data_IF_109704398155
#
_entry.id   IF_109704398155
#
_cell.length_a   1.000
_cell.length_b   1.000
_cell.length_c   1.000
_cell.angle_alpha   90.00
_cell.angle_beta   90.00
_cell.angle_gamma   90.00
#
_symmetry.space_group_name_H-M   'P 1'
#
loop_
_entity.id
_entity.type
_entity.pdbx_description
1 polymer ?
#
# COMPACT_ATOMS: atom_id res chain seq x y z
N UNK A 1 -40.03 31.20 32.88
CA UNK A 1 -38.88 31.25 31.85
C UNK A 1 -38.71 32.31 31.03
N UNK A 2 -37.65 33.45 31.08
CA UNK A 2 -38.17 34.95 30.84
C UNK A 2 -37.95 34.89 29.01
N UNK A 3 -38.35 35.22 28.80
CA UNK A 3 -38.20 35.21 26.96
C UNK A 3 -37.03 36.83 27.30
N UNK A 4 -35.95 35.80 26.24
CA UNK A 4 -35.08 36.57 25.58
C UNK A 4 -35.40 37.83 24.60
N UNK A 5 -34.72 38.96 25.22
CA UNK A 5 -35.09 40.07 24.26
C UNK A 5 -34.30 40.30 22.53
N UNK A 6 -34.69 40.45 21.65
CA UNK A 6 -34.29 40.68 20.12
C UNK A 6 -32.93 41.54 20.83
N UNK A 7 -32.88 42.23 21.96
CA UNK A 7 -31.38 43.35 22.00
C UNK A 7 -30.33 42.67 22.80
N UNK A 8 -31.11 41.79 23.39
CA UNK A 8 -30.07 40.55 24.55
C UNK A 8 -29.11 39.45 23.48
N UNK A 9 -30.15 39.17 22.15
CA UNK A 9 -29.54 38.40 21.55
C UNK A 9 -28.53 38.87 20.59
N UNK A 10 -28.67 40.16 20.07
CA UNK A 10 -27.76 41.25 19.43
C UNK A 10 -26.51 41.30 20.40
N UNK A 11 -26.28 41.96 21.18
CA UNK A 11 -25.28 41.82 22.13
C UNK A 11 -24.39 40.31 22.48
N UNK A 12 -25.06 39.17 22.84
CA UNK A 12 -24.49 38.08 22.50
C UNK A 12 -23.68 37.68 21.22
N UNK A 13 -24.09 37.88 20.43
CA UNK A 13 -23.69 37.46 19.15
C UNK A 13 -22.46 38.83 18.72
N UNK A 14 -22.20 39.77 19.41
CA UNK A 14 -21.63 40.81 19.02
C UNK A 14 -20.42 40.28 19.91
N UNK A 15 -20.55 39.99 20.84
CA UNK A 15 -19.53 39.76 22.09
C UNK A 15 -18.91 38.32 21.71
N UNK A 16 -19.30 37.42 20.51
CA UNK A 16 -19.04 36.15 20.60
C UNK A 16 -17.94 36.45 19.17
N UNK A 17 -18.43 37.36 18.17
CA UNK A 17 -17.36 37.85 17.20
C UNK A 17 -16.18 38.51 17.78
N UNK A 18 -16.12 38.88 18.60
CA UNK A 18 -14.97 39.61 19.60
C UNK A 18 -13.96 39.22 20.07
N UNK A 19 -14.50 37.87 20.42
CA UNK A 19 -13.33 37.15 21.14
C UNK A 19 -12.79 35.60 20.11
N UNK A 20 -13.73 35.31 18.82
CA UNK A 20 -12.49 35.02 17.03
C UNK A 20 -11.82 35.71 16.61
N UNK A 21 -11.91 37.06 16.93
CA UNK A 21 -11.05 37.79 16.05
C UNK A 21 -9.80 38.34 17.04
N UNK A 22 -10.02 38.09 18.39
CA UNK A 22 -8.64 38.29 19.29
C UNK A 22 -7.99 36.74 19.63
N UNK A 23 -8.24 35.28 19.14
CA UNK A 23 -8.04 34.85 19.22
C UNK A 23 -6.68 33.79 17.97
N UNK A 24 -6.75 35.18 16.97
CA UNK A 24 -6.54 35.30 15.70
C UNK A 24 -4.93 36.08 15.57
N UNK A 25 -4.80 36.75 16.76
CA UNK A 25 -3.62 37.83 17.11
C UNK A 25 -2.43 37.19 18.58
N UNK A 26 -2.78 36.07 18.47
CA UNK A 26 -1.74 35.55 19.87
C UNK A 26 0.07 34.59 18.91
N UNK A 27 0.88 35.12 18.79
CA UNK A 27 2.01 34.08 18.25
C UNK A 27 2.08 32.84 19.26
N UNK A 28 1.53 31.83 18.88
CA UNK A 28 2.03 30.37 19.36
C UNK A 28 3.32 30.15 19.41
N UNK A 29 4.15 31.13 20.42
CA UNK A 29 4.98 30.33 20.64
C UNK A 29 4.86 28.50 21.39
N UNK A 30 4.83 27.83 20.48
CA UNK A 30 5.20 26.73 20.49
C UNK A 30 6.54 26.29 21.74
N UNK A 31 6.95 26.18 22.38
CA UNK A 31 7.43 25.52 23.54
C UNK A 31 6.74 24.35 22.95
N UNK A 32 7.43 23.22 22.14
CA UNK A 32 8.22 21.98 22.38
C UNK A 32 8.45 21.43 24.23
N UNK A 33 6.95 21.07 24.65
CA UNK A 33 7.27 19.76 25.99
C UNK A 33 8.43 18.94 25.36
N UNK A 34 9.61 18.84 26.54
CA UNK A 34 9.88 17.32 26.19
C UNK A 34 9.04 16.17 26.78
N UNK A 35 9.25 15.32 25.55
CA UNK A 35 8.24 14.04 25.71
C UNK A 35 8.80 13.12 26.60
N UNK A 36 7.55 13.57 27.94
CA UNK A 36 8.52 12.64 29.21
C UNK A 36 7.44 11.73 29.09
N UNK A 37 8.17 10.74 29.05
CA UNK A 37 7.07 8.91 28.80
C UNK A 37 7.74 8.27 27.71
N UNK A 38 8.33 7.30 28.27
CA UNK A 38 8.36 6.33 26.62
C UNK A 38 7.25 5.69 26.18
N UNK A 39 6.38 6.44 25.38
CA UNK A 39 5.25 5.64 24.25
C UNK A 39 5.97 5.04 23.80
N UNK A 40 5.40 3.57 23.40
CA UNK A 40 6.06 2.98 22.52
C UNK A 40 6.03 2.97 21.35
N UNK A 41 6.92 2.94 20.43
CA UNK A 41 7.43 3.34 19.04
C UNK A 41 6.30 2.99 18.08
N UNK A 42 5.92 4.04 16.87
CA UNK A 42 4.81 3.58 16.02
C UNK A 42 5.72 2.32 14.96
N UNK A 43 4.52 1.72 14.03
CA UNK A 43 5.09 0.49 13.31
C UNK A 43 4.29 1.32 12.32
N UNK A 44 5.33 2.33 11.33
CA UNK A 44 4.49 1.92 9.83
C UNK A 44 5.64 0.69 8.72
N UNK A 45 3.79 0.71 8.47
CA UNK A 45 4.26 -0.82 7.30
C UNK A 45 3.83 -0.48 5.86
N UNK A 46 4.52 -0.09 4.74
CA UNK A 46 4.76 0.11 3.63
C UNK A 46 4.64 -1.50 2.87
N UNK A 47 3.46 -1.41 2.26
CA UNK A 47 3.78 -2.49 0.49
C UNK A 47 3.31 -1.93 0.16
N UNK A 48 4.42 -2.11 -1.14
CA UNK A 48 4.01 -1.58 -2.50
C UNK A 48 3.97 -2.91 -3.44
N UNK A 49 2.61 -3.10 -3.89
CA UNK A 49 2.47 -4.97 -4.81
C UNK A 49 3.11 -4.85 -5.89
N UNK A 50 3.06 -6.15 -5.81
CA UNK A 50 4.28 -6.33 -7.25
C UNK A 50 5.71 -5.94 -7.53
N UNK A 51 5.97 -5.38 -5.99
CA UNK A 51 7.59 -4.99 -6.50
C UNK A 51 8.53 -5.93 -6.16
N UNK A 52 9.33 -6.06 -7.58
CA UNK A 52 10.52 -6.81 -7.07
C UNK A 52 11.57 -6.11 -6.71
N UNK A 53 12.43 -6.75 -5.84
CA UNK A 53 13.43 -6.43 -5.87
C UNK A 53 14.56 -6.04 -6.72
N UNK A 54 14.40 -6.89 -8.09
CA UNK A 54 15.53 -7.20 -8.79
C UNK A 54 15.11 -6.00 -9.67
N UNK A 55 14.11 -5.11 -9.85
CA UNK A 55 14.00 -3.90 -10.68
C UNK A 55 14.62 -2.66 -9.79
N UNK A 56 14.91 -2.54 -8.57
CA UNK A 56 15.12 -1.73 -7.74
C UNK A 56 16.80 -1.57 -7.75
N UNK A 57 17.15 -0.08 -7.84
CA UNK A 57 18.48 -0.30 -7.92
C UNK A 57 19.41 -0.10 -6.59
N UNK A 58 18.86 0.28 -5.54
CA UNK A 58 18.78 -0.38 -4.20
C UNK A 58 19.27 -1.25 -3.84
N UNK A 59 18.93 -2.63 -4.93
CA UNK A 59 19.57 -3.79 -4.85
C UNK A 59 20.43 -3.96 -6.01
N UNK A 60 20.92 -3.24 -6.51
CA UNK A 60 21.79 -3.41 -7.28
C UNK A 60 21.56 -3.39 -9.48
N UNK A 61 20.13 -3.47 -9.30
CA UNK A 61 19.28 -3.12 -10.59
C UNK A 61 20.22 -1.76 -11.63
N UNK A 62 20.23 -1.77 -12.54
CA UNK A 62 21.45 -1.22 -13.78
C UNK A 62 20.24 0.14 -13.71
N UNK A 63 19.43 0.29 -14.15
CA UNK A 63 18.30 1.36 -14.56
C UNK A 63 18.14 2.15 -12.63
N UNK A 64 18.57 3.07 -12.87
CA UNK A 64 18.10 4.15 -11.36
C UNK A 64 16.79 4.46 -11.59
N UNK A 65 15.78 2.82 -10.63
CA UNK A 65 14.84 3.41 -10.64
C UNK A 65 14.15 3.87 -9.06
N UNK A 66 15.03 3.78 -8.49
CA UNK A 66 14.43 3.92 -6.85
C UNK A 66 15.31 5.08 -5.87
N UNK A 67 15.56 5.65 -6.40
CA UNK A 67 17.09 6.43 -5.74
C UNK A 67 16.35 7.01 -4.33
N UNK A 68 15.03 7.06 -4.17
CA UNK A 68 14.90 7.67 -2.39
C UNK A 68 14.66 6.38 -1.82
N UNK A 69 14.31 5.35 -2.29
CA UNK A 69 14.49 4.18 -1.58
C UNK A 69 15.60 3.98 -0.84
N UNK A 70 16.92 4.18 -1.82
CA UNK A 70 18.05 4.01 -1.58
C UNK A 70 18.49 4.94 -0.55
N UNK A 71 17.72 6.56 -0.49
CA UNK A 71 18.09 7.06 0.62
C UNK A 71 17.56 7.12 1.73
N UNK A 72 16.39 6.06 2.10
CA UNK A 72 16.10 5.62 2.33
C UNK A 72 16.66 3.92 3.19
N UNK A 73 17.33 3.55 2.62
CA UNK A 73 18.42 2.73 3.09
C UNK A 73 19.55 3.34 3.75
N UNK A 74 20.11 4.37 3.66
CA UNK A 74 20.90 4.86 4.43
C UNK A 74 21.00 5.27 5.66
N UNK A 75 19.33 4.70 6.72
CA UNK A 75 19.11 4.97 7.44
C UNK A 75 18.38 3.52 7.91
N UNK A 76 18.34 2.86 6.93
CA UNK A 76 17.81 1.53 7.55
C UNK A 76 18.72 0.43 7.45
N UNK A 77 17.76 -0.81 8.32
CA UNK A 77 18.34 -2.32 7.96
C UNK A 77 17.91 -2.87 6.75
N UNK A 78 18.77 -3.39 5.69
CA UNK A 78 18.42 -3.54 3.90
C UNK A 78 18.86 -5.03 4.35
N UNK A 79 17.66 -6.40 3.99
CA UNK A 79 17.39 -7.19 3.77
C UNK A 79 17.81 -7.72 2.12
N UNK A 80 19.19 -7.92 1.62
CA UNK A 80 19.79 -8.33 0.71
C UNK A 80 19.16 -9.34 -0.41
N UNK A 81 18.58 -10.40 0.67
CA UNK A 81 17.63 -11.67 0.17
C UNK A 81 16.58 -11.75 0.66
N UNK A 82 15.56 -11.18 0.29
CA UNK A 82 13.87 -11.33 1.39
C UNK A 82 13.24 -11.83 0.12
N UNK A 83 12.60 -13.11 0.53
CA UNK A 83 11.63 -13.60 0.00
C UNK A 83 10.17 -13.80 0.17
N UNK A 84 9.60 -13.23 -0.91
CA UNK A 84 8.00 -13.53 -0.42
C UNK A 84 7.61 -15.05 -0.75
N UNK A 85 6.21 -15.33 0.85
CA UNK A 85 6.09 -16.80 0.63
C UNK A 85 5.22 -17.00 -0.59
N UNK A 86 4.73 -16.19 -1.15
CA UNK A 86 3.76 -16.14 -2.69
C UNK A 86 4.34 -15.19 -3.47
N UNK A 87 3.84 -15.81 -4.83
CA UNK A 87 4.12 -15.34 -6.33
C UNK A 87 3.13 -14.13 -6.70
N UNK A 88 2.53 -13.91 -6.17
CA UNK A 88 0.44 -13.14 -6.56
C UNK A 88 0.44 -12.58 -4.92
N UNK A 89 -0.29 -11.62 -4.92
CA UNK A 89 -0.84 -10.85 -3.73
C UNK A 89 -2.21 -11.63 -3.05
N UNK A 90 -2.46 -12.25 -3.51
CA UNK A 90 -3.32 -13.67 -2.25
C UNK A 90 -2.15 -14.37 -1.23
N UNK A 91 -1.46 -14.95 -2.03
CA UNK A 91 -0.75 -16.08 -0.98
C UNK A 91 0.58 -15.20 -0.32
N UNK A 92 0.87 -14.10 -1.05
CA UNK A 92 1.59 -13.26 -0.78
C UNK A 92 1.62 -12.49 0.88
N UNK A 93 0.41 -12.17 0.29
CA UNK A 93 0.01 -10.50 1.60
C UNK A 93 -0.35 -11.78 2.49
N UNK A 94 -1.47 -12.88 2.19
CA UNK A 94 -1.81 -13.30 3.28
C UNK A 94 -0.95 -14.28 4.39
N UNK A 95 0.26 -14.27 3.69
CA UNK A 95 1.88 -15.36 4.59
C UNK A 95 2.22 -13.70 5.26
N UNK A 96 2.77 -12.19 4.80
CA UNK A 96 2.69 -11.42 5.18
C UNK A 96 2.05 -10.97 6.73
N UNK A 97 0.99 -11.07 6.77
CA UNK A 97 -0.34 -10.50 7.31
C UNK A 97 -0.20 -11.93 8.58
N UNK A 98 -0.30 -13.29 7.98
CA UNK A 98 -0.76 -14.16 9.56
C UNK A 98 1.21 -14.62 9.65
N UNK A 99 2.26 -14.75 8.98
CA UNK A 99 3.58 -15.00 9.56
C UNK A 99 3.61 -16.94 9.28
N UNK A 100 2.28 -17.13 8.45
CA UNK A 100 2.18 -18.85 8.03
C UNK A 100 2.50 -19.06 6.64
N UNK A 101 2.78 -19.92 6.12
CA UNK A 101 2.92 -20.35 4.47
C UNK A 101 1.52 -20.65 4.05
N UNK A 102 1.45 -20.80 3.00
CA UNK A 102 0.20 -20.49 2.05
C UNK A 102 -0.02 -22.35 2.26
N UNK A 103 0.58 -22.69 2.33
CA UNK A 103 0.03 -24.85 3.10
C UNK A 103 -0.60 -24.49 4.12
N UNK A 104 -0.43 -23.88 5.20
CA UNK A 104 -1.13 -23.41 6.21
C UNK A 104 -2.36 -22.21 6.26
N UNK A 105 -2.11 -21.41 5.70
CA UNK A 105 -2.86 -20.40 5.93
C UNK A 105 -4.71 -20.65 4.70
N UNK A 106 -4.21 -20.95 3.91
CA UNK A 106 -4.85 -22.35 2.56
C UNK A 106 -5.77 -20.87 2.18
N UNK A 107 -4.64 -19.54 1.96
CA UNK A 107 -5.18 -18.69 0.89
C UNK A 107 -4.32 -18.89 -0.28
N UNK A 108 -4.79 -19.97 -1.20
CA UNK A 108 -3.34 -20.14 -2.04
C UNK A 108 -3.86 -19.54 -3.66
N UNK A 109 -5.17 -19.26 -4.15
CA UNK A 109 -6.35 -19.43 -5.18
C UNK A 109 -6.11 -17.82 -5.44
N UNK A 110 -6.32 -16.76 -6.40
CA UNK A 110 -6.67 -15.89 -6.44
C UNK A 110 -7.95 -15.05 -5.39
N UNK A 111 -9.26 -15.90 -5.28
CA UNK A 111 -9.93 -15.58 -4.48
C UNK A 111 -9.68 -16.49 -3.49
N UNK A 112 -8.49 -17.27 -3.01
CA UNK A 112 -8.37 -17.53 -1.73
C UNK A 112 -9.10 -16.82 -0.61
N UNK A 113 -9.08 -17.28 0.79
CA UNK A 113 -9.41 -16.75 1.89
C UNK A 113 -8.71 -17.71 2.80
N UNK A 114 -7.69 -17.04 3.88
CA UNK A 114 -7.42 -17.57 5.17
C UNK A 114 -8.25 -18.46 6.23
N UNK A 115 -8.04 -19.62 6.44
CA UNK A 115 -9.02 -20.82 6.74
C UNK A 115 -9.34 -20.07 8.03
N UNK A 116 -10.70 -20.17 8.08
CA UNK A 116 -11.55 -19.88 9.25
C UNK A 116 -11.12 -19.62 10.71
N UNK A 117 -10.66 -20.53 10.89
CA UNK A 117 -9.75 -21.00 12.30
C UNK A 117 -8.23 -20.55 12.81
N UNK A 118 -7.90 -20.04 11.54
CA UNK A 118 -6.58 -19.01 12.03
C UNK A 118 -6.66 -17.76 11.50
N UNK A 119 -7.83 -17.37 11.49
CA UNK A 119 -7.85 -15.96 11.16
C UNK A 119 -7.88 -14.97 12.42
N UNK A 120 -7.64 -15.35 14.06
CA UNK A 120 -6.82 -14.98 14.73
C UNK A 120 -5.26 -14.68 14.74
N UNK A 121 -4.97 -15.32 13.36
CA UNK A 121 -3.17 -15.18 13.69
C UNK A 121 -2.86 -14.53 12.74
N UNK A 122 -2.77 -12.91 13.43
CA UNK A 122 -2.19 -11.47 12.28
C UNK A 122 -1.86 -10.92 12.94
N UNK A 123 -1.18 -10.19 12.15
CA UNK A 123 -0.25 -8.64 12.86
C UNK A 123 -1.15 -7.97 13.61
N UNK A 124 -2.26 -7.38 13.55
CA UNK A 124 -2.73 -6.24 13.82
C UNK A 124 -3.44 -7.30 15.82
N UNK A 125 -3.69 -8.63 15.49
CA UNK A 125 -3.69 -9.29 16.83
C UNK A 125 -2.14 -9.81 17.42
N UNK A 126 -1.24 -9.49 17.17
CA UNK A 126 -0.28 -10.11 17.43
C UNK A 126 0.34 -8.48 17.98
N UNK A 127 0.32 -7.62 17.61
CA UNK A 127 0.85 -6.14 18.15
C UNK A 127 0.11 -5.42 19.61
N UNK A 128 -1.39 -6.47 19.70
CA UNK A 128 -2.01 -6.20 20.23
C UNK A 128 -2.88 -5.25 20.77
N UNK A 129 -3.94 -4.82 21.66
CA UNK A 129 -4.73 -3.77 21.88
C UNK A 129 -4.05 -2.48 22.22
N UNK A 130 -2.62 -2.38 22.58
CA UNK A 130 -2.03 -1.20 23.52
C UNK A 130 -1.85 -0.48 21.91
N UNK A 131 -1.47 -0.95 20.63
CA UNK A 131 -1.61 0.24 19.44
C UNK A 131 -3.12 -0.06 18.79
N UNK A 132 -3.06 1.17 18.72
CA UNK A 132 -3.98 1.90 17.83
C UNK A 132 -3.78 1.24 16.48
N UNK A 133 -4.65 -0.06 15.60
CA UNK A 133 -4.60 -0.30 14.83
C UNK A 133 -4.59 -0.33 13.08
N UNK A 134 -4.25 0.17 12.68
CA UNK A 134 -4.73 1.15 11.46
C UNK A 134 -4.42 0.18 9.70
N UNK A 135 -5.76 0.20 9.24
CA UNK A 135 -5.58 -0.74 7.58
C UNK A 135 -6.13 -0.02 6.77
N UNK A 136 -4.62 0.16 5.69
CA UNK A 136 -5.38 0.48 3.91
C UNK A 136 -5.12 -0.17 3.28
N UNK A 137 -5.81 -0.61 2.00
CA UNK A 137 -5.52 -1.13 0.82
C UNK A 137 -6.00 -0.40 -0.49
N UNK A 138 -5.10 -0.29 -1.26
CA UNK A 138 -5.88 -0.07 -2.37
C UNK A 138 -5.94 -1.36 -2.91
N UNK A 139 -5.58 -2.38 -3.18
CA UNK A 139 -6.05 -3.57 -3.51
C UNK A 139 -7.06 -4.13 -2.78
N UNK A 140 -7.80 -5.09 -3.84
CA UNK A 140 -8.96 -5.25 -3.00
C UNK A 140 -8.77 -6.60 -2.23
N UNK A 141 -8.38 -7.66 -2.53
CA UNK A 141 -7.45 -8.96 -2.11
C UNK A 141 -7.06 -8.45 -0.35
N UNK A 142 -6.67 -7.47 -0.05
CA UNK A 142 -5.67 -7.68 1.49
C UNK A 142 -7.39 -6.74 1.86
N UNK A 143 -8.07 -6.26 1.10
CA UNK A 143 -9.45 -5.75 2.33
C UNK A 143 -10.21 -6.99 2.50
N UNK A 144 -10.27 -8.05 1.65
CA UNK A 144 -10.92 -9.33 2.14
C UNK A 144 -10.32 -10.04 3.40
N UNK A 145 -9.11 -10.21 3.50
CA UNK A 145 -8.15 -10.54 4.44
C UNK A 145 -8.48 -9.33 5.77
N UNK A 146 -8.90 -8.51 5.68
CA UNK A 146 -8.93 -7.27 6.54
C UNK A 146 -10.50 -7.35 7.10
N UNK A 147 -11.34 -7.55 6.38
CA UNK A 147 -12.36 -8.03 6.79
C UNK A 147 -12.70 -9.23 7.64
N UNK A 148 -11.58 -10.29 6.97
CA UNK A 148 -11.72 -11.47 8.48
C UNK A 148 -11.39 -10.69 9.50
N UNK A 149 -9.90 -9.90 9.51
CA UNK A 149 -9.58 -9.65 10.45
C UNK A 149 -10.05 -7.97 11.73
N UNK A 150 -11.24 -8.28 11.07
CA UNK A 150 -12.29 -6.71 11.57
C UNK A 150 -12.15 -6.53 13.01
N UNK A 151 -12.46 -7.65 13.93
CA UNK A 151 -12.36 -7.58 15.62
C UNK A 151 -11.16 -7.18 15.80
N UNK A 152 -9.71 -7.43 15.16
CA UNK A 152 -8.38 -6.63 15.60
C UNK A 152 -7.53 -5.66 14.92
N UNK A 153 -8.77 -4.90 13.64
CA UNK A 153 -8.75 -3.37 13.10
C UNK A 153 -9.46 -2.48 13.78
N UNK A 154 -8.85 -1.69 14.64
CA UNK A 154 -9.41 -0.06 15.05
C UNK A 154 -9.99 0.71 14.05
N UNK A 155 -9.54 1.13 12.91
CA UNK A 155 -9.50 2.01 11.79
C UNK A 155 -9.40 0.91 10.80
N UNK A 156 -10.03 0.91 9.48
CA UNK A 156 -9.91 0.53 8.17
C UNK A 156 -10.32 1.66 7.42
N UNK A 157 -9.41 2.05 6.54
CA UNK A 157 -9.46 3.02 5.70
C UNK A 157 -10.23 2.48 4.41
N UNK A 158 -11.28 2.48 3.55
CA UNK A 158 -11.79 2.17 2.43
C UNK A 158 -10.94 2.36 1.35
N UNK A 159 -10.75 1.39 0.55
CA UNK A 159 -9.95 1.74 -0.40
C UNK A 159 -9.87 2.92 -1.61
N UNK A 160 -10.78 3.18 -2.04
CA UNK A 160 -11.23 4.72 -2.59
C UNK A 160 -11.19 5.92 -2.03
N UNK A 161 -10.73 5.88 -0.25
CA UNK A 161 -10.38 6.79 0.21
C UNK A 161 -9.42 7.78 -0.52
N UNK A 162 -8.35 7.71 -0.94
CA UNK A 162 -7.55 8.30 -1.61
C UNK A 162 -7.79 8.49 -3.38
N UNK A 163 -8.72 8.13 -3.95
CA UNK A 163 -9.23 8.21 -5.36
C UNK A 163 -9.40 9.91 -5.46
N UNK A 164 -8.87 10.53 -6.66
CA UNK A 164 -9.27 11.63 -7.21
C UNK A 164 -10.67 11.79 -8.00
N UNK A 165 -10.87 10.97 -8.79
CA UNK A 165 -11.94 10.89 -8.98
C UNK A 165 -13.35 10.17 -8.64
N UNK A 166 -13.62 12.04 -8.12
CA UNK A 166 -14.81 11.99 -7.41
C UNK A 166 -16.25 11.50 -8.07
N UNK A 167 -16.59 10.04 -7.95
CA UNK A 167 -18.13 9.44 -8.27
C UNK A 167 -18.84 10.03 -7.43
N UNK A 168 -19.36 10.82 -9.21
CA UNK A 168 -20.32 11.59 -8.34
C UNK A 168 -21.73 10.48 -8.57
N UNK A 169 -21.89 9.42 -8.66
CA UNK A 169 -22.25 8.02 -8.81
C UNK A 169 -22.19 7.98 -7.44
N UNK A 170 -20.61 7.71 -7.42
CA UNK A 170 -20.48 6.56 -6.02
C UNK A 170 -20.78 6.45 -5.30
N UNK A 171 -21.38 7.76 -4.01
CA UNK A 171 -21.88 8.04 -3.09
C UNK A 171 -23.37 7.92 -2.93
N UNK A 172 -23.84 8.45 -3.81
CA UNK A 172 -25.56 8.84 -4.26
C UNK A 172 -25.62 7.45 -5.13
N UNK A 173 -25.48 6.52 -5.80
CA UNK A 173 -25.62 5.14 -6.66
C UNK A 173 -24.81 4.21 -6.23
N UNK A 174 -24.00 4.22 -5.48
CA UNK A 174 -23.39 3.07 -5.08
C UNK A 174 -23.62 1.71 -4.79
N UNK A 175 -25.52 1.77 -4.29
CA UNK A 175 -26.41 0.67 -4.34
C UNK A 175 -26.58 0.19 -5.33
N UNK A 176 -26.84 1.37 -6.08
CA UNK A 176 -27.30 0.94 -7.61
C UNK A 176 -26.20 0.63 -8.81
N UNK A 177 -25.32 1.03 -8.23
CA UNK A 177 -23.95 0.15 -8.99
C UNK A 177 -23.73 -1.11 -8.59
N UNK A 178 -23.56 -1.40 -7.48
CA UNK A 178 -23.51 -2.34 -7.09
C UNK A 178 -24.83 -3.44 -7.53
N UNK A 179 -26.05 -2.83 -7.39
CA UNK A 179 -26.91 -3.78 -7.67
C UNK A 179 -26.90 -4.02 -9.53
N UNK A 180 -26.21 -3.27 -10.26
CA UNK A 180 -26.27 -2.97 -11.65
C UNK A 180 -24.67 -4.51 -11.80
N UNK A 181 -24.18 -4.16 -10.97
CA UNK A 181 -22.37 -5.05 -11.37
C UNK A 181 -23.24 -6.82 -11.36
N UNK A 182 -24.15 -6.91 -10.15
CA UNK A 182 -24.47 -7.88 -9.38
C UNK A 182 -25.60 -8.69 -10.45
N UNK A 183 -26.17 -7.86 -11.18
CA UNK A 183 -27.56 -8.27 -12.08
C UNK A 183 -26.78 -8.56 -13.31
N UNK A 184 -25.73 -7.84 -13.73
CA UNK A 184 -25.00 -8.15 -14.56
C UNK A 184 -23.98 -9.45 -14.71
N UNK A 185 -23.63 -9.56 -13.37
CA UNK A 185 -22.82 -10.79 -13.46
C UNK A 185 -23.78 -12.21 -13.07
N UNK A 186 -25.31 -11.61 -12.55
CA UNK A 186 -26.12 -12.97 -12.45
C UNK A 186 -26.38 -13.22 -13.87
N UNK A 187 -26.68 -12.01 -15.03
CA UNK A 187 -26.99 -12.39 -16.49
C UNK A 187 -26.10 -12.99 -17.18
N UNK A 188 -24.70 -12.82 -16.57
CA UNK A 188 -23.67 -13.78 -17.74
C UNK A 188 -23.21 -14.95 -17.07
N UNK A 189 -23.80 -15.32 -15.60
CA UNK A 189 -23.28 -16.49 -15.25
C UNK A 189 -24.57 -17.35 -15.19
N UNK A 190 -25.86 -17.02 -14.75
CA UNK A 190 -26.86 -17.37 -14.03
C UNK A 190 -27.94 -17.92 -15.37
N UNK A 191 -28.01 -16.74 -16.89
CA UNK A 191 -28.68 -16.51 -17.62
C UNK A 191 -30.00 -16.20 -17.54
N UNK A 192 -30.64 -16.85 -16.69
CA UNK A 192 -32.11 -16.47 -16.23
C UNK A 192 -32.53 -15.38 -15.56
N UNK A 193 -31.90 -14.53 -15.89
CA UNK A 193 -32.18 -12.92 -14.84
C UNK A 193 -32.05 -11.69 -16.38
N UNK A 194 -33.11 -11.04 -16.88
CA UNK A 194 -33.01 -9.80 -17.22
C UNK A 194 -32.22 -8.89 -16.60
N UNK A 195 -31.30 -8.29 -17.12
CA UNK A 195 -30.20 -7.21 -16.80
C UNK A 195 -31.45 -5.18 -15.93
N UNK A 196 -31.02 -5.18 -15.11
CA UNK A 196 -32.01 -4.42 -14.47
C UNK A 196 -32.31 -3.08 -14.94
N UNK A 197 -30.91 -2.66 -15.21
CA UNK A 197 -30.63 -1.45 -15.76
C UNK A 197 -29.44 -1.53 -16.67
N UNK A 198 -29.35 -1.41 -18.21
CA UNK A 198 -28.53 -1.15 -19.00
C UNK A 198 -28.05 0.37 -19.21
N UNK A 199 -29.30 1.50 -18.91
CA UNK A 199 -28.96 2.91 -19.46
C UNK A 199 -27.94 3.22 -18.55
N UNK A 200 -28.30 2.91 -17.32
CA UNK A 200 -27.37 3.95 -16.16
C UNK A 200 -25.72 3.27 -16.23
N UNK A 201 -25.32 1.76 -16.32
CA UNK A 201 -23.93 1.78 -17.08
C UNK A 201 -23.77 2.66 -18.16
N UNK A 202 -24.29 2.43 -19.39
CA UNK A 202 -23.86 3.11 -19.70
C UNK A 202 -23.47 4.57 -19.93
N UNK A 203 -24.63 5.26 -19.41
CA UNK A 203 -24.54 7.02 -18.86
C UNK A 203 -23.14 7.00 -17.51
N UNK A 204 -23.21 5.96 -16.88
CA UNK A 204 -21.78 5.73 -15.98
C UNK A 204 -20.63 5.52 -16.95
N UNK A 205 -20.42 5.06 -18.13
CA UNK A 205 -19.00 4.71 -18.38
C UNK A 205 -18.82 5.97 -19.43
N UNK A 206 -19.57 6.88 -19.73
CA UNK A 206 -19.59 8.07 -20.27
C UNK A 206 -19.09 9.04 -19.66
N UNK A 207 -19.90 9.13 -18.26
CA UNK A 207 -19.84 10.01 -16.91
C UNK A 207 -18.10 10.04 -16.50
N UNK A 208 -17.92 8.51 -16.48
CA UNK A 208 -16.54 7.94 -15.95
C UNK A 208 -15.36 8.44 -16.55
N UNK A 209 -15.53 7.44 -17.72
CA UNK A 209 -14.70 8.73 -19.11
C UNK A 209 -14.16 9.66 -18.91
N UNK A 210 -15.34 10.55 -19.14
CA UNK A 210 -15.24 12.36 -18.94
C UNK A 210 -14.74 12.68 -17.94
N UNK A 211 -14.93 12.19 -16.77
CA UNK A 211 -13.96 12.25 -15.22
C UNK A 211 -12.76 11.91 -15.24
N UNK A 212 -12.44 10.68 -15.84
CA UNK A 212 -11.07 10.40 -15.86
C UNK A 212 -10.25 11.33 -16.85
N UNK A 213 -10.64 11.56 -18.19
CA UNK A 213 -9.58 12.12 -18.87
C UNK A 213 -9.66 13.90 -18.39
N UNK A 214 -10.75 13.65 -17.69
CA UNK A 214 -10.83 15.71 -17.17
C UNK A 214 -9.84 15.44 -16.12
N UNK A 215 -9.86 14.57 -15.48
CA UNK A 215 -8.61 14.45 -13.84
C UNK A 215 -7.15 14.04 -14.18
N UNK A 216 -7.33 13.59 -15.03
CA UNK A 216 -6.10 13.01 -15.87
C UNK A 216 -4.79 14.03 -16.35
N UNK A 217 -5.71 15.36 -16.98
CA UNK A 217 -5.16 16.48 -17.75
C UNK A 217 -3.47 15.93 -18.39
N UNK A 218 -3.34 15.06 -18.48
CA UNK A 218 -2.21 14.79 -19.52
C UNK A 218 -1.14 14.13 -18.29
N UNK A 219 -1.36 13.89 -17.24
CA UNK A 219 -0.75 13.80 -16.08
C UNK A 219 0.09 12.20 -15.94
N UNK A 220 -0.96 11.08 -17.01
CA UNK A 220 -0.07 9.96 -16.98
C UNK A 220 -0.11 9.72 -18.61
N UNK A 221 0.20 9.67 -19.20
CA UNK A 221 0.37 9.24 -21.20
C UNK A 221 -0.79 8.14 -21.37
N UNK A 222 -0.37 6.88 -20.35
CA UNK A 222 -1.19 6.00 -20.76
C UNK A 222 -2.13 5.84 -19.66
N UNK A 223 -2.95 6.61 -19.72
CA UNK A 223 -4.04 6.68 -18.61
C UNK A 223 -3.83 7.03 -17.13
N UNK A 224 -4.75 7.37 -16.51
CA UNK A 224 -4.78 6.92 -15.21
C UNK A 224 -5.05 5.83 -13.99
N UNK A 225 -3.77 5.29 -13.36
CA UNK A 225 -3.72 4.41 -12.68
C UNK A 225 -5.34 3.90 -12.14
N UNK A 226 -5.61 2.19 -11.94
CA UNK A 226 -6.51 2.00 -12.79
C UNK A 226 -6.36 0.91 -10.97
N UNK A 227 -7.96 1.00 -10.35
CA UNK A 227 -7.46 -0.61 -9.48
C UNK A 227 -8.03 -1.80 -9.76
N UNK A 228 -7.23 -2.72 -10.62
CA UNK A 228 -7.87 -4.33 -11.03
C UNK A 228 -8.66 -4.04 -11.93
N UNK A 229 -9.98 -4.45 -12.12
CA UNK A 229 -11.03 -4.65 -13.15
C UNK A 229 -12.26 -3.15 -12.86
N UNK A 230 -11.63 -2.56 -11.39
CA UNK A 230 -12.69 -2.20 -10.45
C UNK A 230 -12.28 -0.07 -11.48
N UNK A 231 -13.27 0.19 -11.19
CA UNK A 231 -13.40 2.26 -11.37
C UNK A 231 -12.69 2.66 -10.76
N UNK A 232 -11.72 2.13 -9.97
CA UNK A 232 -11.39 3.33 -8.91
C UNK A 232 -9.92 3.35 -9.77
N UNK A 233 -10.26 5.20 -9.99
CA UNK A 233 -9.03 5.39 -10.89
C UNK A 233 -8.36 6.47 -9.53
N UNK A 234 -6.56 6.25 -9.53
CA UNK A 234 -5.87 7.04 -8.52
C UNK A 234 -5.01 8.30 -9.31
N UNK A 235 -4.49 9.21 -8.40
CA UNK A 235 -3.27 9.58 -8.66
C UNK A 235 -2.20 9.79 -7.49
N UNK A 236 -1.06 9.58 -8.33
CA UNK A 236 -0.02 8.73 -6.99
C UNK A 236 -0.06 10.36 -6.17
N UNK A 237 0.37 11.15 -6.81
CA UNK A 237 0.67 12.27 -5.95
C UNK A 237 -0.81 12.51 -4.71
N UNK A 238 -2.01 12.06 -4.79
CA UNK A 238 -3.25 12.17 -3.79
C UNK A 238 -2.75 11.10 -2.72
N UNK A 239 -2.70 9.87 -3.34
CA UNK A 239 -2.24 8.72 -2.67
C UNK A 239 -1.66 8.93 -1.68
N UNK A 240 -0.36 9.59 -2.16
CA UNK A 240 0.69 10.08 -0.72
C UNK A 240 0.11 11.19 -0.59
N UNK A 241 -0.25 12.02 -0.56
CA UNK A 241 -1.19 12.95 0.24
C UNK A 241 -2.21 12.37 1.71
N UNK A 242 -2.54 11.69 0.82
CA UNK A 242 -3.56 11.31 1.50
C UNK A 242 -2.99 10.13 3.21
N UNK A 243 -1.56 9.60 2.60
CA UNK A 243 -1.02 8.90 3.38
C UNK A 243 -0.32 9.66 4.35
N UNK A 244 0.09 10.87 3.70
CA UNK A 244 0.92 11.82 4.76
C UNK A 244 0.07 12.54 5.35
N UNK A 245 -1.45 12.89 5.17
CA UNK A 245 -2.63 13.34 6.35
C UNK A 245 -2.66 12.34 7.60
N UNK A 246 -2.97 11.36 6.87
CA UNK A 246 -2.97 10.07 7.77
C UNK A 246 -1.71 9.90 8.97
N UNK A 247 -1.13 9.81 8.33
CA UNK A 247 0.48 9.71 9.49
C UNK A 247 0.43 10.98 9.89
N UNK A 248 0.44 11.81 9.78
CA UNK A 248 0.13 13.23 10.75
C UNK A 248 -0.92 12.94 11.94
N UNK A 249 -1.89 12.80 11.76
CA UNK A 249 -3.16 12.37 12.66
C UNK A 249 -2.79 11.18 13.38
N UNK A 250 -1.48 10.24 13.30
CA UNK A 250 -2.01 9.27 14.15
C UNK A 250 -1.22 9.04 15.55
N UNK A 251 -2.04 8.67 16.48
CA UNK A 251 -2.18 8.55 17.95
C UNK A 251 -0.48 7.91 18.11
N UNK A 252 0.16 8.10 19.38
CA UNK A 252 1.26 6.95 19.94
C UNK A 252 1.07 5.82 20.24
N UNK A 253 1.86 5.00 20.10
CA UNK A 253 1.62 3.47 19.46
C UNK A 253 0.46 3.17 18.50
N UNK A 254 1.11 3.64 17.30
CA UNK A 254 0.03 2.67 16.51
C UNK A 254 0.33 2.34 15.60
N UNK A 255 -0.18 0.90 15.13
CA UNK A 255 0.47 0.11 13.86
C UNK A 255 -0.76 0.37 12.70
N UNK A 256 0.21 1.00 11.62
CA UNK A 256 -0.35 1.42 10.52
C UNK A 256 0.29 0.81 9.33
N UNK A 257 -0.78 -0.32 9.05
CA UNK A 257 -0.37 -1.11 7.52
C UNK A 257 -0.98 -0.46 6.21
N UNK A 258 0.01 0.17 5.13
CA UNK A 258 -0.17 0.43 4.01
C UNK A 258 -0.25 -0.20 2.90
N UNK A 259 -0.87 -0.84 1.85
CA UNK A 259 -0.96 -1.31 1.20
C UNK A 259 -0.93 -0.83 -0.18
N UNK A 260 -0.25 -0.56 -1.40
CA UNK A 260 -0.61 0.70 -2.56
C UNK A 260 -0.24 -0.57 -3.25
N UNK A 261 -1.00 -0.36 -4.42
CA UNK A 261 -0.84 -0.53 -5.56
C UNK A 261 -0.23 -0.60 -6.48
N UNK A 262 0.42 0.54 -6.74
CA UNK A 262 1.55 0.70 -7.52
C UNK A 262 2.52 -0.33 -6.90
N UNK A 263 3.77 -0.99 -7.69
CA UNK A 263 3.66 -0.55 -9.43
C UNK A 263 3.15 -1.90 -9.84
N UNK A 264 2.04 -2.47 -9.53
CA UNK A 264 1.46 -3.49 -9.79
C UNK A 264 0.80 -3.62 -11.45
N UNK A 265 0.78 -3.76 -12.58
CA UNK A 265 -0.04 -4.40 -13.85
C UNK A 265 -1.40 -3.24 -13.57
N UNK A 266 -2.01 -2.16 -14.47
CA UNK A 266 -1.33 -2.16 -15.36
C UNK A 266 -0.15 -0.08 -15.08
N UNK A 267 0.98 -0.57 -15.78
CA UNK A 267 1.82 -0.02 -15.45
C UNK A 267 1.67 1.80 -15.84
N UNK A 268 1.35 2.81 -15.79
CA UNK A 268 1.17 4.09 -16.04
C UNK A 268 1.58 4.93 -15.31
N UNK A 269 2.97 5.30 -15.39
CA UNK A 269 3.57 6.08 -15.10
C UNK A 269 3.38 7.53 -15.20
N UNK A 270 3.82 8.56 -14.41
CA UNK A 270 3.35 9.85 -14.86
C UNK A 270 4.42 10.28 -15.56
N UNK A 271 4.10 11.60 -16.33
CA UNK A 271 4.38 12.12 -17.25
C UNK A 271 6.33 12.38 -17.10
N UNK A 272 6.37 12.68 -16.15
CA UNK A 272 7.84 12.89 -15.84
C UNK A 272 8.64 11.99 -15.96
N UNK A 273 8.31 10.41 -16.01
CA UNK A 273 8.69 9.35 -15.61
C UNK A 273 8.99 8.46 -17.25
N UNK A 274 8.05 8.65 -18.17
CA UNK A 274 7.39 8.11 -19.31
C UNK A 274 8.88 8.37 -20.22
N UNK A 275 8.69 7.09 -20.77
CA UNK A 275 9.72 7.12 -22.01
C UNK A 275 10.85 6.92 -20.78
N UNK A 276 11.14 7.59 -19.93
CA UNK A 276 12.79 7.61 -19.11
C UNK A 276 13.31 6.89 -19.14
N UNK A 277 13.44 5.48 -19.45
CA UNK A 277 14.05 4.18 -19.79
C UNK A 277 14.03 3.65 -21.06
N UNK A 278 13.73 4.64 -21.91
CA UNK A 278 13.70 4.24 -23.02
C UNK A 278 15.72 4.35 -23.80
N UNK A 279 16.21 3.86 -23.35
CA UNK A 279 18.03 3.89 -23.44
C UNK A 279 18.24 2.73 -24.26
N UNK A 280 17.24 1.85 -25.00
CA UNK A 280 17.87 0.76 -25.45
C UNK A 280 18.25 -0.53 -24.75
N UNK A 281 18.63 -0.41 -23.41
CA UNK A 281 19.15 -1.13 -22.37
C UNK A 281 18.10 -2.67 -22.13
N UNK A 282 18.55 -3.95 -22.26
CA UNK A 282 18.02 -5.00 -22.02
C UNK A 282 18.40 -5.96 -21.15
N UNK A 283 17.96 -6.36 -19.97
CA UNK A 283 18.54 -7.47 -19.29
C UNK A 283 18.60 -8.75 -20.39
N UNK A 284 20.21 -9.13 -19.98
CA UNK A 284 20.59 -10.89 -20.57
C UNK A 284 19.32 -12.04 -20.88
N UNK A 285 18.91 -11.91 -22.03
CA UNK A 285 17.78 -12.54 -22.39
C UNK A 285 18.62 -14.33 -21.66
N UNK A 286 17.50 -14.93 -21.37
CA UNK A 286 16.86 -16.40 -20.57
C UNK A 286 16.26 -17.14 -21.29
N UNK A 287 16.86 -18.60 -21.37
CA UNK A 287 15.81 -19.65 -21.96
C UNK A 287 14.41 -19.31 -21.88
N UNK A 288 13.31 -19.57 -22.40
CA UNK A 288 12.06 -19.46 -22.76
C UNK A 288 11.39 -20.97 -21.84
N UNK A 289 10.59 -20.41 -20.73
CA UNK A 289 10.00 -21.92 -20.11
C UNK A 289 9.15 -22.23 -20.22
N UNK A 290 9.31 -23.69 -20.79
CA UNK A 290 8.04 -24.45 -21.31
C UNK A 290 6.78 -24.29 -21.26
N UNK A 291 6.61 -24.13 -20.27
CA UNK A 291 5.00 -23.49 -19.39
C UNK A 291 4.91 -21.84 -19.03
N UNK A 292 5.84 -21.43 -19.87
CA UNK A 292 5.51 -19.87 -19.85
C UNK A 292 4.41 -19.26 -21.05
N UNK A 293 4.64 -18.20 -21.04
CA UNK A 293 3.28 -17.52 -21.84
C UNK A 293 3.91 -17.05 -23.23
N UNK A 294 5.24 -17.43 -23.69
CA UNK A 294 5.81 -16.82 -24.51
C UNK A 294 5.93 -15.96 -25.34
N UNK A 295 5.97 -14.71 -24.22
CA UNK A 295 5.83 -13.24 -25.24
C UNK A 295 7.81 -13.32 -25.48
N UNK A 296 7.45 -12.41 -26.74
CA UNK A 296 8.44 -12.08 -27.26
C UNK A 296 9.39 -11.01 -26.80
N UNK A 297 10.98 -11.25 -26.65
CA UNK A 297 11.65 -10.53 -26.22
C UNK A 297 11.44 -9.05 -25.79
N UNK A 298 10.91 -8.74 -27.24
CA UNK A 298 10.65 -6.94 -27.68
C UNK A 298 9.71 -6.78 -26.64
N UNK A 299 8.56 -7.46 -26.59
CA UNK A 299 7.73 -7.35 -25.52
C UNK A 299 7.78 -7.34 -24.16
N UNK A 300 8.59 -8.50 -23.76
CA UNK A 300 8.96 -8.40 -22.29
C UNK A 300 9.94 -6.95 -21.73
N UNK A 301 10.84 -6.44 -23.11
CA UNK A 301 11.62 -5.14 -22.65
C UNK A 301 10.48 -3.76 -22.92
N UNK A 302 9.50 -4.03 -23.61
CA UNK A 302 8.44 -2.98 -23.33
C UNK A 302 7.65 -2.73 -21.73
N UNK A 303 7.24 -4.04 -21.73
CA UNK A 303 6.42 -4.02 -20.54
C UNK A 303 7.76 -3.86 -19.16
N UNK A 304 8.54 -4.31 -18.96
CA UNK A 304 9.90 -3.87 -18.30
C UNK A 304 9.78 -2.29 -17.75
N UNK A 305 10.08 -2.16 -19.21
CA UNK A 305 10.46 -0.37 -19.17
C UNK A 305 9.49 0.55 -18.50
N UNK A 306 8.22 0.21 -18.97
CA UNK A 306 6.87 0.62 -18.61
C UNK A 306 6.82 0.28 -16.72
N UNK A 307 7.07 -0.52 -16.27
CA UNK A 307 7.24 -0.76 -14.93
C UNK A 307 8.22 -0.13 -14.32
N UNK A 308 9.70 -0.23 -14.88
CA UNK A 308 10.69 0.86 -14.46
C UNK A 308 10.16 2.04 -14.26
N UNK A 309 9.80 2.61 -14.89
CA UNK A 309 9.21 4.12 -14.91
C UNK A 309 7.66 4.31 -14.29
N UNK A 310 7.05 3.09 -13.45
CA UNK A 310 6.24 3.16 -12.82
C UNK A 310 6.38 2.86 -11.41
N UNK A 311 7.91 2.08 -11.50
CA UNK A 311 8.71 2.63 -10.14
C UNK A 311 9.12 3.73 -9.90
N UNK A 312 10.01 4.74 -10.53
CA UNK A 312 10.45 5.59 -10.65
C UNK A 312 9.45 6.43 -10.14
N UNK A 313 7.87 6.40 -10.90
CA UNK A 313 7.37 7.67 -10.66
C UNK A 313 6.73 7.15 -9.39
N UNK A 314 6.75 6.17 -8.66
CA UNK A 314 5.94 5.38 -7.06
C UNK A 314 7.09 6.16 -6.44
N UNK A 315 8.10 5.69 -6.69
CA UNK A 315 9.72 6.50 -5.78
C UNK A 315 9.82 7.35 -5.57
N UNK A 316 9.68 8.75 -6.60
CA UNK A 316 9.22 10.23 -6.68
C UNK A 316 8.40 10.91 -5.62
N UNK A 317 7.26 10.08 -5.39
CA UNK A 317 6.49 9.97 -4.47
C UNK A 317 6.42 9.67 -3.02
N UNK A 318 7.21 8.38 -2.73
CA UNK A 318 7.69 7.65 -1.70
C UNK A 318 9.24 8.95 -1.10
N UNK A 319 9.72 9.57 -1.84
CA UNK A 319 10.79 10.55 -1.35
C UNK A 319 9.97 11.81 -0.61
N UNK A 320 8.35 12.58 -1.60
CA UNK A 320 7.78 13.30 -0.46
C UNK A 320 7.41 12.82 0.88
N UNK A 321 7.11 11.52 0.98
CA UNK A 321 6.65 10.97 1.87
C UNK A 321 7.81 10.88 2.75
N UNK A 322 9.15 10.30 2.66
CA UNK A 322 10.30 10.61 3.28
C UNK A 322 10.60 12.14 3.93
N UNK A 323 10.88 12.98 3.33
CA UNK A 323 11.18 14.74 3.54
C UNK A 323 9.70 14.70 4.95
N UNK A 324 8.65 13.93 4.47
CA UNK A 324 7.23 14.48 5.58
C UNK A 324 7.81 13.58 6.99
N UNK A 325 8.58 12.05 6.94
CA UNK A 325 8.37 12.19 7.67
C UNK A 325 10.02 12.16 8.86
N UNK A 326 11.04 12.64 7.96
CA UNK A 326 12.31 13.20 8.61
C UNK A 326 11.82 14.79 8.90
N UNK A 327 11.02 15.38 8.21
CA UNK A 327 10.56 16.94 9.04
C UNK A 327 9.80 17.17 10.52
N UNK A 328 8.93 15.70 10.35
CA UNK A 328 8.26 15.41 11.85
C UNK A 328 8.57 14.95 12.65
N UNK A 329 10.16 14.25 12.56
CA UNK A 329 10.83 13.77 13.53
C UNK A 329 10.29 12.15 13.96
N UNK A 330 9.57 11.56 12.98
CA UNK A 330 8.70 10.55 12.97
C UNK A 330 10.06 9.18 13.27
N UNK A 331 10.78 9.01 12.30
CA UNK A 331 11.93 8.02 12.74
C UNK A 331 12.37 7.95 13.93
N UNK A 332 12.03 8.99 14.44
CA UNK A 332 12.68 9.23 16.28
C UNK A 332 12.39 7.95 17.14
N UNK A 333 10.87 8.21 17.11
CA UNK A 333 9.79 7.32 17.79
C UNK A 333 9.16 6.10 16.77
N UNK A 334 9.30 5.84 15.55
CA UNK A 334 8.92 4.63 14.49
C UNK A 334 9.20 3.49 14.04
N UNK A 335 9.12 2.75 13.63
CA UNK A 335 9.85 1.77 12.83
C UNK A 335 9.42 1.74 11.64
N UNK A 336 9.83 1.72 10.32
CA UNK A 336 9.62 2.38 9.43
C UNK A 336 10.07 0.95 8.71
N UNK A 337 9.01 0.32 8.14
CA UNK A 337 8.90 -0.99 7.24
C UNK A 337 8.54 -0.89 5.93
N UNK A 338 9.31 -1.19 5.07
CA UNK A 338 9.22 -0.97 3.17
C UNK A 338 9.27 -2.32 2.85
N UNK A 339 8.07 -3.09 1.99
CA UNK A 339 8.25 -3.98 1.77
C UNK A 339 7.26 -4.40 0.45
N UNK A 340 6.86 -5.53 -0.39
CA UNK A 340 6.49 -6.03 -0.71
C UNK A 340 5.34 -6.95 -0.78
N UNK A 341 4.65 -7.46 -1.12
CA UNK A 341 3.97 -8.87 -1.21
C UNK A 341 4.22 -9.82 -2.22
N UNK A 342 4.73 -9.28 -3.62
CA UNK A 342 4.95 -10.10 -4.39
C UNK A 342 6.14 -9.33 -5.28
N UNK A 343 6.60 -10.37 -6.31
CA UNK A 343 7.61 -9.75 -7.21
C UNK A 343 6.48 -9.13 -8.72
N UNK A 344 7.44 -9.12 -10.36
CA UNK A 344 7.09 -9.65 -11.17
C UNK A 344 7.88 -9.77 -12.16
N UNK A 345 7.53 -10.44 -13.39
CA UNK A 345 8.08 -11.19 -13.93
C UNK A 345 8.15 -10.65 -15.36
N UNK A 346 9.28 -10.18 -15.82
CA UNK A 346 9.82 -10.25 -17.55
C UNK A 346 10.83 -11.12 -18.13
N UNK A 347 10.44 -11.95 -17.74
CA UNK A 347 11.80 -13.25 -18.10
C UNK A 347 11.53 -14.18 -18.63
N UNK A 348 12.01 -15.03 -19.34
CA UNK A 348 12.05 -16.57 -19.72
C UNK A 348 10.79 -16.63 -20.93
N UNK A 349 9.91 -15.40 -21.57
CA UNK A 349 8.88 -15.77 -22.04
C UNK A 349 7.83 -15.15 -21.19
N UNK A 350 8.06 -15.09 -19.72
CA UNK A 350 6.94 -14.76 -18.72
C UNK A 350 6.89 -13.68 -18.66
N UNK A 351 5.41 -13.25 -18.54
CA UNK A 351 5.13 -11.35 -17.78
C UNK A 351 4.17 -11.44 -17.08
N UNK A 352 4.41 -10.86 -16.01
CA UNK A 352 3.20 -10.79 -14.60
C UNK A 352 3.86 -11.34 -13.35
N UNK A 353 2.44 -11.63 -12.70
CA UNK A 353 2.55 -12.39 -11.08
C UNK A 353 2.17 -13.91 -11.12
N UNK A 354 0.93 -13.83 -11.42
CA UNK A 354 -0.18 -15.14 -11.11
C UNK A 354 0.51 -16.71 -12.25
N UNK A 355 1.65 -16.63 -12.29
CA UNK A 355 2.52 -17.99 -12.90
C UNK A 355 2.92 -18.94 -11.41
N UNK A 356 2.53 -20.20 -12.11
CA UNK A 356 3.22 -21.08 -11.04
C UNK A 356 5.27 -21.11 -11.31
N UNK A 357 5.64 -20.11 -11.92
CA UNK A 357 7.08 -19.89 -11.88
C UNK A 357 7.44 -19.26 -10.77
N UNK A 358 8.35 -19.91 -9.73
CA UNK A 358 8.63 -19.10 -8.64
C UNK A 358 10.08 -18.89 -8.95
N UNK A 359 10.37 -17.83 -9.86
CA UNK A 359 12.13 -17.20 -10.11
C UNK A 359 11.82 -16.07 -9.27
N UNK A 360 13.04 -15.53 -9.27
CA UNK A 360 13.46 -14.74 -8.19
C UNK A 360 12.71 -13.21 -8.10
N UNK A 361 12.70 -12.75 -10.07
CA UNK A 361 12.02 -11.60 -10.12
C UNK A 361 10.42 -11.34 -9.63
N UNK A 362 9.67 -13.24 -9.61
CA UNK A 362 8.57 -12.93 -8.87
C UNK A 362 7.96 -12.95 -7.67
N UNK A 363 9.52 -13.41 -6.86
CA UNK A 363 9.85 -13.46 -5.15
C UNK A 363 10.32 -12.88 -4.50
N UNK A 364 11.56 -12.54 -4.87
CA UNK A 364 12.00 -11.81 -4.14
C UNK A 364 12.34 -10.25 -4.47
N UNK A 365 11.37 -10.04 -3.12
CA UNK A 365 10.87 -8.72 -2.64
C UNK A 365 11.90 -7.51 -2.04
N UNK A 366 11.76 -6.42 -2.08
CA UNK A 366 12.78 -5.43 -1.02
C UNK A 366 12.20 -5.89 0.60
N UNK A 367 12.90 -5.54 1.25
CA UNK A 367 12.68 -5.33 2.68
C UNK A 367 13.16 -4.39 3.54
N UNK A 368 12.94 -3.14 3.85
CA UNK A 368 13.63 -2.81 4.34
C UNK A 368 13.18 -2.18 5.80
N UNK A 369 13.75 -1.98 6.98
CA UNK A 369 13.76 -1.53 8.04
C UNK A 369 14.16 -0.72 8.88
N UNK A 370 14.01 0.67 9.06
CA UNK A 370 14.55 1.82 10.02
C UNK A 370 13.74 1.34 11.48
N UNK A 371 14.67 1.34 12.16
CA UNK A 371 14.57 1.51 13.65
C UNK A 371 14.48 2.46 14.12
N UNK A 372 13.50 3.11 15.75
CA UNK A 372 13.68 4.13 16.01
C UNK A 372 15.16 4.76 16.46
N UNK A 373 15.16 6.11 15.88
CA UNK A 373 16.52 6.66 15.89
C UNK A 373 17.49 6.29 15.08
N UNK A 374 17.31 5.10 13.97
CA UNK A 374 18.74 4.54 13.18
C UNK A 374 18.95 5.68 11.93
N UNK A 375 20.17 5.89 12.08
CA UNK A 375 21.10 6.72 11.69
C UNK A 375 21.99 6.67 10.57
N UNK A 376 22.16 5.05 10.22
CA UNK A 376 23.39 4.22 9.49
C UNK A 376 22.47 3.05 8.90
N UNK A 377 22.78 2.44 7.88
CA UNK A 377 22.51 1.33 7.15
C UNK A 377 22.82 0.32 7.75
N UNK A 378 22.61 -0.37 7.84
CA UNK A 378 23.21 -1.90 8.12
C UNK A 378 22.35 -2.92 7.09
N UNK A 379 23.78 -3.90 6.59
CA UNK A 379 23.12 -4.95 5.41
C UNK A 379 22.96 -6.21 5.72
N UNK A 380 21.98 -6.61 5.38
CA UNK A 380 21.68 -8.74 6.06
C UNK A 380 21.90 -9.85 4.66
N UNK A 381 22.62 -10.35 4.49
CA UNK A 381 22.72 -11.30 3.51
C UNK A 381 21.89 -12.69 4.01
N UNK A 382 22.11 -12.86 4.65
CA UNK A 382 21.14 -14.16 5.17
C UNK A 382 19.60 -14.15 4.47
N UNK A 383 19.31 -14.91 4.49
CA UNK A 383 17.59 -15.46 3.41
C UNK A 383 17.16 -15.23 4.46
N UNK A 384 16.14 -14.73 4.09
CA UNK A 384 15.01 -14.48 5.15
C UNK A 384 13.53 -14.37 4.34
N UNK A 385 12.25 -14.28 4.91
CA UNK A 385 10.78 -14.58 3.79
C UNK A 385 9.87 -13.85 4.89
N UNK A 386 8.73 -13.65 4.06
CA UNK A 386 8.12 -13.08 4.36
C UNK A 386 6.77 -13.24 6.14
N UNK A 387 6.94 -14.93 5.53
CA UNK A 387 6.44 -15.08 7.28
C UNK A 387 7.36 -14.81 8.35
N UNK A 388 8.57 -14.29 8.34
CA UNK A 388 9.44 -14.00 9.34
C UNK A 388 9.25 -13.03 9.67
N UNK A 389 8.49 -11.99 9.02
CA UNK A 389 7.41 -10.62 9.69
C UNK A 389 6.85 -10.43 10.50
N UNK A 390 6.16 -11.30 10.60
CA UNK A 390 5.09 -11.03 11.64
C UNK A 390 5.27 -11.87 13.19
N UNK A 391 6.41 -12.30 13.49
CA UNK A 391 6.84 -12.80 14.74
C UNK A 391 7.69 -11.15 15.04
N UNK A 392 8.72 -10.98 14.02
CA UNK A 392 9.65 -9.67 14.16
C UNK A 392 8.69 -8.61 14.91
N UNK A 393 7.09 -8.68 13.67
CA UNK A 393 6.81 -7.39 14.36
C UNK A 393 6.03 -7.39 16.06
N UNK A 394 5.53 -8.52 16.36
CA UNK A 394 5.32 -9.03 17.76
C UNK A 394 6.34 -8.81 18.75
N UNK A 395 7.64 -9.40 18.22
CA UNK A 395 8.56 -9.04 19.20
C UNK A 395 8.63 -7.39 19.30
N UNK A 396 9.04 -6.75 18.19
CA UNK A 396 9.08 -5.09 18.28
C UNK A 396 7.88 -4.65 18.77
N UNK A 397 6.49 -4.38 19.03
CA UNK A 397 5.77 -4.59 19.81
C UNK A 397 5.78 -4.64 21.29
N UNK A 398 6.81 -5.26 21.68
CA UNK A 398 7.12 -5.67 22.86
C UNK A 398 6.09 -7.16 23.64
N UNK A 399 5.82 -7.89 22.61
CA UNK A 399 4.66 -8.68 23.14
C UNK A 399 5.31 -10.44 22.90
N UNK A 400 4.93 -11.50 23.38
CA UNK A 400 5.40 -12.28 23.45
C UNK A 400 5.20 -13.01 21.69
N UNK A 401 6.28 -13.59 21.28
CA UNK A 401 6.75 -14.54 20.43
C UNK A 401 5.64 -15.61 20.22
N UNK A 402 4.84 -15.74 19.11
CA UNK A 402 3.73 -16.87 19.10
C UNK A 402 4.31 -18.82 18.93
N UNK A 403 4.10 -19.52 19.49
CA UNK A 403 4.32 -21.04 19.66
C UNK A 403 4.47 -20.91 18.66
N UNK A 404 2.82 -21.28 17.61
CA UNK A 404 2.48 -21.01 16.32
C UNK A 404 3.23 -20.79 14.96
N UNK A 405 4.01 -19.91 15.27
CA UNK A 405 4.57 -19.26 14.13
C UNK A 405 5.47 -20.15 13.28
N UNK A 406 5.35 -19.95 12.06
CA UNK A 406 6.14 -20.72 11.26
C UNK A 406 7.51 -19.71 10.63
N UNK A 407 7.60 -18.57 10.66
CA UNK A 407 8.87 -17.82 10.63
C UNK A 407 9.54 -17.78 11.76
N UNK A 408 10.73 -17.33 11.44
CA UNK A 408 11.91 -17.00 12.73
C UNK A 408 11.33 -15.11 13.02
N UNK A 409 12.11 -14.83 13.87
CA UNK A 409 12.81 -13.54 13.67
C UNK A 409 13.47 -12.43 12.76
N UNK A 410 13.40 -11.75 12.56
CA UNK A 410 14.26 -11.09 11.18
C UNK A 410 15.53 -10.81 11.72
N UNK A 411 16.96 -11.23 11.65
CA UNK A 411 18.21 -10.90 11.92
C UNK A 411 18.62 -9.23 12.21
N UNK A 412 18.84 -8.57 13.08
CA UNK A 412 19.07 -7.58 13.66
C UNK A 412 17.36 -6.74 14.17
N UNK A 413 16.89 -7.53 13.82
CA UNK A 413 15.21 -7.22 15.04
C UNK A 413 14.81 -8.73 15.87
N UNK A 414 15.87 -8.80 16.62
CA UNK A 414 15.58 -9.90 17.48
C UNK A 414 16.06 -11.12 17.56
N UNK A 415 16.21 -11.79 15.94
CA UNK A 415 16.59 -12.49 15.35
C UNK A 415 17.87 -13.08 15.07
N UNK A 416 18.76 -14.14 15.29
CA UNK A 416 20.59 -14.63 15.02
C UNK A 416 20.49 -14.05 13.61
N UNK A 417 22.06 -13.61 13.03
CA UNK A 417 22.69 -13.28 12.24
C UNK A 417 22.72 -14.66 11.58
#
# INVERSE_FOLDING_TARGET
>A
MKKLSRRDFLKWTSMLSGAFALSRLAPTLSLSKPVQGSSRPNILIFVFDAMSAKNLSVYGYQRNTSPNLARFAERATVYNAHYSAGSFTVPGTASLLTGLYPWTHRAINESGLIARSLTDRNIFRLVGTQFERLAFSQNLWPNYFFAQFQGDIDKLIPAGSFSQVDYLAGEKLNRDLLTTQRTFDDFLFKRDTPPKSLIFSLFERIFLRRAVVQTNQGGCPNGLPQLNDYPIYFRLPAVFDGLISTIDGLKPASLAYFHLFPPHDPYNPTKQFYLKFDDGWSQVEKPIHPLGDHWSPKALYRFRRAYDEYIASLDNEFGRLLDFLESKGIFENSYVVVTSDHGELFERGERGHVSPLLYEAGIRVPLMISSPGQKSRQDVYSPTISVDVAPTLAHLAGNPIPDWREGELLPLMGGKE
#
